data_IF_513106902969
#
_entry.id   IF_513106902969
#
_cell.length_a   1.000
_cell.length_b   1.000
_cell.length_c   1.000
_cell.angle_alpha   90.00
_cell.angle_beta   90.00
_cell.angle_gamma   90.00
#
_symmetry.space_group_name_H-M   'P 1'
#
loop_
_entity.id
_entity.type
_entity.pdbx_description
1 polymer ?
#
# COMPACT_ATOMS: atom_id res chain seq x y z
N UNK A 1 20.40 -0.87 2.64
CA UNK A 1 19.26 -0.93 1.99
C UNK A 1 18.33 -1.34 3.47
N UNK A 2 16.71 -0.69 2.83
CA UNK A 2 15.92 -1.78 3.55
C UNK A 2 15.53 -2.81 3.99
N UNK A 3 15.06 -3.30 5.12
CA UNK A 3 14.78 -4.81 5.52
C UNK A 3 13.12 -4.95 4.80
N UNK A 4 12.97 -5.98 3.73
CA UNK A 4 11.58 -5.86 3.00
C UNK A 4 11.36 -7.86 3.81
N UNK A 5 10.01 -7.68 3.86
CA UNK A 5 9.35 -8.57 3.95
C UNK A 5 8.19 -8.96 2.91
N UNK A 6 7.81 -10.02 2.52
CA UNK A 6 9.03 -11.26 1.71
C UNK A 6 10.03 -10.62 1.64
N UNK A 7 11.75 -11.18 1.67
CA UNK A 7 12.56 -10.81 1.19
C UNK A 7 13.11 -10.37 -0.29
N UNK A 8 11.88 -11.27 -0.99
CA UNK A 8 12.11 -11.22 -2.27
C UNK A 8 10.72 -10.91 -2.96
N UNK A 9 10.89 -10.34 -3.54
CA UNK A 9 9.21 -10.08 -4.58
C UNK A 9 9.37 -10.96 -5.65
N UNK A 10 8.30 -11.59 -5.42
CA UNK A 10 7.45 -12.45 -6.24
C UNK A 10 6.93 -11.84 -7.97
N UNK A 11 7.94 -11.93 -8.83
CA UNK A 11 7.38 -11.24 -10.20
C UNK A 11 6.48 -11.44 -10.75
N UNK A 12 5.97 -12.96 -10.89
CA UNK A 12 5.05 -13.55 -11.55
C UNK A 12 3.55 -12.65 -10.99
N UNK A 13 3.80 -12.45 -10.25
CA UNK A 13 2.59 -11.83 -8.73
C UNK A 13 3.04 -10.31 -9.05
N UNK A 14 3.71 -9.50 -9.23
CA UNK A 14 4.25 -8.16 -9.10
C UNK A 14 3.65 -7.81 -10.07
N UNK A 15 2.78 -6.39 -10.24
CA UNK A 15 3.24 -5.44 -11.74
C UNK A 15 4.45 -4.82 -11.34
N UNK A 16 4.74 -4.65 -12.91
CA UNK A 16 5.70 -3.54 -13.39
C UNK A 16 5.84 -2.41 -12.43
N UNK A 17 4.96 -1.73 -11.84
CA UNK A 17 4.96 -0.57 -11.53
C UNK A 17 5.43 -0.80 -10.03
N UNK A 18 4.99 -2.38 -9.38
CA UNK A 18 4.98 -2.70 -7.85
C UNK A 18 6.62 -3.19 -8.22
N UNK A 19 7.28 -3.41 -9.27
CA UNK A 19 8.63 -3.92 -9.48
C UNK A 19 9.36 -2.30 -9.47
N UNK A 20 9.16 -1.31 -9.93
CA UNK A 20 9.46 -0.02 -9.75
C UNK A 20 10.05 0.48 -8.15
N UNK A 21 8.54 0.20 -7.82
CA UNK A 21 8.70 0.71 -6.42
C UNK A 21 9.18 0.33 -5.30
N UNK A 22 9.60 -1.20 -5.47
CA UNK A 22 9.75 -1.69 -4.77
C UNK A 22 11.66 -1.71 -5.13
N UNK A 23 12.20 -1.34 -6.13
CA UNK A 23 13.43 -0.93 -6.31
C UNK A 23 14.17 0.39 -5.62
N UNK A 24 12.51 1.59 -6.11
CA UNK A 24 12.90 2.73 -4.94
C UNK A 24 13.11 2.74 -3.57
N UNK A 25 12.17 1.26 -3.14
CA UNK A 25 12.63 1.84 -1.94
C UNK A 25 13.46 0.83 -1.20
N UNK A 26 14.22 0.09 -2.14
CA UNK A 26 15.19 -0.88 -1.51
C UNK A 26 16.88 0.29 -1.44
N UNK A 27 16.26 1.02 -1.55
CA UNK A 27 17.32 2.71 -1.70
C UNK A 27 17.69 3.32 -0.27
N UNK A 28 16.69 3.06 0.08
CA UNK A 28 16.30 3.14 1.61
C UNK A 28 17.35 2.50 2.62
N UNK A 29 17.80 3.42 3.91
CA UNK A 29 18.46 2.95 4.81
C UNK A 29 17.91 1.65 5.31
N UNK A 30 18.52 1.07 6.40
CA UNK A 30 18.18 -0.22 6.95
C UNK A 30 17.66 0.05 8.19
N UNK A 31 17.12 1.61 8.62
CA UNK A 31 16.03 1.64 9.79
C UNK A 31 14.82 1.54 9.26
N UNK A 32 14.65 1.71 7.76
CA UNK A 32 13.13 1.37 6.76
C UNK A 32 12.91 0.06 6.75
N UNK A 33 11.55 -0.80 7.53
CA UNK A 33 11.16 -1.67 7.13
C UNK A 33 9.96 -1.87 6.09
N UNK A 34 10.06 -2.38 5.35
CA UNK A 34 8.68 -2.75 4.19
C UNK A 34 8.32 -3.99 4.01
N UNK A 35 6.82 -3.88 4.08
CA UNK A 35 5.84 -4.96 4.27
C UNK A 35 5.38 -4.28 2.52
N UNK A 36 5.21 -5.85 1.61
CA UNK A 36 5.04 -5.65 0.72
C UNK A 36 3.81 -6.48 0.04
N UNK A 37 2.68 -6.51 -0.72
CA UNK A 37 1.36 -7.68 -0.73
C UNK A 37 1.07 -7.26 0.68
N UNK A 38 0.78 -6.49 1.55
CA UNK A 38 0.42 -6.35 2.91
C UNK A 38 -1.27 -7.22 3.38
N UNK A 39 -1.97 -8.19 3.12
CA UNK A 39 -3.06 -8.41 3.38
C UNK A 39 -3.37 -8.05 4.67
N UNK A 40 -4.83 -7.25 5.21
CA UNK A 40 -5.49 -6.54 6.38
C UNK A 40 -6.76 -7.46 5.86
N UNK A 41 -6.96 -7.85 7.35
CA UNK A 41 -8.59 -8.59 7.61
C UNK A 41 -9.00 -7.30 9.42
N UNK A 42 -9.90 -7.33 8.68
CA UNK A 42 -10.75 -6.75 10.05
C UNK A 42 -12.52 -6.70 9.83
N UNK A 43 -13.28 -6.13 11.23
CA UNK A 43 -14.55 -6.39 10.73
C UNK A 43 -14.94 -4.42 11.06
N UNK A 44 -16.03 -4.27 10.00
CA UNK A 44 -16.76 -3.20 9.74
C UNK A 44 -18.14 -3.59 9.98
N UNK A 45 -18.74 -3.08 11.09
CA UNK A 45 -20.26 -3.24 11.55
C UNK A 45 -20.60 -4.55 11.40
N UNK A 46 -19.43 -5.17 12.10
CA UNK A 46 -19.95 -6.85 12.23
C UNK A 46 -19.88 -7.34 11.39
N UNK A 47 -19.43 -6.89 10.47
CA UNK A 47 -18.93 -7.97 9.09
C UNK A 47 -17.52 -8.15 8.70
N UNK A 48 -16.97 -8.65 8.49
CA UNK A 48 -15.74 -9.05 7.98
C UNK A 48 -15.63 -8.05 6.52
N UNK A 49 -14.47 -7.56 6.64
CA UNK A 49 -13.49 -6.99 6.16
C UNK A 49 -11.71 -7.46 5.35
N UNK A 50 -11.73 -7.19 4.01
CA UNK A 50 -9.86 -7.55 3.90
C UNK A 50 -9.57 -6.44 2.70
N UNK A 51 -8.98 -6.69 2.87
CA UNK A 51 -7.89 -5.36 1.48
C UNK A 51 -6.21 -5.62 1.52
N UNK A 52 -5.62 -5.33 0.82
CA UNK A 52 -4.11 -5.60 0.43
C UNK A 52 -3.75 -4.07 0.52
N UNK A 53 -2.65 -4.31 1.27
CA UNK A 53 -1.66 -2.39 0.71
C UNK A 53 -0.56 -3.31 0.20
N UNK A 54 -0.10 -2.36 -1.50
CA UNK A 54 1.00 -2.83 -2.20
C UNK A 54 2.05 -2.73 -1.15
N UNK A 55 2.51 -1.60 -0.15
CA UNK A 55 3.36 -1.54 0.00
C UNK A 55 3.07 -0.78 1.15
N UNK A 56 3.73 -1.11 2.43
CA UNK A 56 3.33 -0.83 4.25
C UNK A 56 4.91 -0.16 4.38
N UNK A 57 5.29 0.67 4.39
CA UNK A 57 6.70 1.15 4.87
C UNK A 57 6.61 1.97 6.36
N UNK A 58 7.47 1.15 7.27
CA UNK A 58 7.33 1.38 8.45
C UNK A 58 9.06 2.19 8.88
N UNK A 59 9.10 3.10 9.52
CA UNK A 59 10.41 3.62 10.32
C UNK A 59 10.01 4.20 11.54
N UNK A 60 11.19 3.82 12.69
CA UNK A 60 10.55 4.10 14.08
C UNK A 60 10.28 5.07 14.70
N UNK A 61 11.38 6.42 13.85
CA UNK A 61 10.60 7.82 14.04
C UNK A 61 9.69 8.51 13.56
N UNK A 62 9.51 8.08 12.18
CA UNK A 62 8.96 8.67 11.19
C UNK A 62 7.40 8.43 10.92
N UNK A 63 7.05 6.79 11.33
CA UNK A 63 5.62 6.36 11.36
C UNK A 63 5.94 5.12 10.68
N UNK A 64 4.51 5.43 9.59
CA UNK A 64 3.58 4.16 9.13
C UNK A 64 3.54 4.97 7.74
N UNK A 65 3.76 4.22 6.79
CA UNK A 65 3.17 4.87 5.49
C UNK A 65 2.41 3.30 4.51
N UNK A 66 1.65 3.73 3.88
CA UNK A 66 0.85 3.05 3.08
C UNK A 66 1.01 3.14 1.96
N UNK A 67 1.36 2.57 0.50
CA UNK A 67 1.96 2.92 -0.44
C UNK A 67 0.55 1.75 -1.78
N UNK A 68 -0.12 2.55 -2.20
CA UNK A 68 -0.69 1.94 -3.16
C UNK A 68 -0.48 2.72 -4.87
N UNK A 69 -0.41 1.55 -5.38
CA UNK A 69 0.20 1.05 -6.83
C UNK A 69 -0.50 1.07 -7.95
N UNK A 70 -0.75 1.78 -8.75
CA UNK A 70 -1.53 1.74 -9.85
C UNK A 70 -0.97 1.48 -10.95
N UNK A 71 -1.15 0.92 -12.03
CA UNK A 71 -0.67 0.66 -13.77
C UNK A 71 -1.52 0.75 -14.57
N UNK A 72 -0.45 0.86 -15.68
CA UNK A 72 -1.40 1.52 -16.88
C UNK A 72 -1.51 2.95 -17.23
N UNK A 73 -2.68 3.11 -17.98
CA UNK A 73 -2.87 4.95 -18.22
C UNK A 73 -3.78 5.36 -17.04
N UNK A 74 -3.19 6.29 -16.54
CA UNK A 74 -4.26 6.82 -15.58
C UNK A 74 -4.45 8.33 -15.53
N UNK A 75 -5.45 8.35 -15.33
CA UNK A 75 -5.86 10.52 -15.68
C UNK A 75 -6.77 10.60 -14.51
N UNK A 76 -6.88 12.15 -14.32
CA UNK A 76 -7.93 12.69 -13.32
C UNK A 76 -8.71 13.64 -13.95
N UNK A 77 -9.64 13.32 -13.98
CA UNK A 77 -11.04 13.78 -14.53
C UNK A 77 -12.19 14.22 -14.10
N UNK A 78 -12.97 15.19 -14.09
CA UNK A 78 -14.25 15.53 -13.58
C UNK A 78 -13.96 14.95 -12.08
N UNK A 79 -13.12 15.18 -11.42
CA UNK A 79 -13.21 14.62 -9.75
C UNK A 79 -13.15 13.29 -9.70
N UNK A 80 -12.69 12.55 -11.07
CA UNK A 80 -12.43 10.82 -10.66
C UNK A 80 -11.35 10.40 -11.25
N UNK A 81 -11.02 9.67 -10.64
CA UNK A 81 -9.65 8.99 -11.24
C UNK A 81 -9.72 7.77 -12.39
N UNK A 82 -9.26 7.47 -13.17
CA UNK A 82 -9.73 7.03 -14.23
C UNK A 82 -8.31 6.13 -14.64
N UNK A 83 -8.60 4.37 -14.43
CA UNK A 83 -7.81 3.70 -15.42
C UNK A 83 -7.96 3.16 -16.34
N UNK A 84 -6.97 3.15 -17.26
CA UNK A 84 -7.31 2.72 -18.71
C UNK A 84 -6.61 1.41 -19.01
N UNK A 85 -6.80 0.32 -19.26
CA UNK A 85 -6.31 -1.13 -19.25
C UNK A 85 -5.46 -0.91 -21.37
N UNK A 86 -4.52 -0.72 -21.54
CA UNK A 86 -3.39 0.06 -22.20
C UNK A 86 -3.88 -1.64 -23.52
N UNK A 87 -4.08 -2.80 -23.27
CA UNK A 87 -4.51 -4.08 -23.78
C UNK A 87 -6.12 -4.02 -24.52
N UNK A 88 -6.50 -3.78 -23.18
CA UNK A 88 -8.11 -4.21 -23.45
C UNK A 88 -8.81 -2.95 -24.00
N UNK A 89 -8.04 -1.45 -23.34
CA UNK A 89 -8.93 -0.26 -23.70
C UNK A 89 -9.60 0.27 -22.81
N UNK A 90 -10.25 -1.28 -21.90
CA UNK A 90 -11.29 -0.34 -21.06
C UNK A 90 -10.75 0.29 -19.69
N UNK A 91 -11.78 1.18 -19.62
CA UNK A 91 -11.29 2.36 -18.39
C UNK A 91 -12.45 1.58 -16.99
N UNK A 92 -11.94 2.58 -16.27
CA UNK A 92 -12.64 2.34 -14.70
C UNK A 92 -12.60 3.31 -13.97
N UNK A 93 -13.42 3.59 -13.01
CA UNK A 93 -12.97 5.44 -12.03
C UNK A 93 -12.33 4.09 -11.12
N UNK A 94 -11.17 4.52 -10.52
CA UNK A 94 -10.88 3.79 -9.16
C UNK A 94 -10.31 4.90 -8.21
N UNK A 95 -10.12 4.29 -7.18
CA UNK A 95 -10.03 5.40 -5.89
C UNK A 95 -8.81 4.92 -5.64
N UNK A 96 -7.75 5.75 -5.85
CA UNK A 96 -6.10 4.74 -5.26
C UNK A 96 -5.82 5.79 -4.04
N UNK A 97 -6.50 7.10 -3.87
CA UNK A 97 -6.56 7.80 -2.43
C UNK A 97 -7.25 7.41 -1.46
N UNK A 98 -8.40 6.42 -1.43
CA UNK A 98 -9.33 6.18 -0.35
C UNK A 98 -8.77 4.46 -0.25
N UNK A 99 -8.46 4.00 -1.25
CA UNK A 99 -7.45 2.40 -0.91
C UNK A 99 -6.58 2.55 0.03
N UNK A 100 -5.53 3.42 -0.19
CA UNK A 100 -4.20 4.37 0.49
C UNK A 100 -4.59 4.36 2.12
N UNK A 101 -5.41 5.67 1.97
CA UNK A 101 -5.86 6.26 3.42
C UNK A 101 -6.77 4.82 4.21
N UNK A 102 -7.28 3.73 3.58
CA UNK A 102 -8.21 2.20 4.06
C UNK A 102 -7.26 1.60 4.61
N UNK A 103 -6.02 1.44 3.55
CA UNK A 103 -4.92 0.17 4.68
C UNK A 103 -4.06 1.31 5.63
N UNK A 104 -3.84 2.30 5.51
CA UNK A 104 -3.20 2.50 6.35
C UNK A 104 -4.39 2.94 8.02
N UNK A 105 -5.38 3.49 8.08
CA UNK A 105 -5.96 3.21 8.76
C UNK A 105 -6.23 2.17 9.90
N UNK A 106 -6.38 1.33 8.95
CA UNK A 106 -6.25 -0.19 9.20
C UNK A 106 -5.33 -1.05 10.38
N UNK A 107 -4.10 -0.59 9.10
CA UNK A 107 -2.99 -0.91 9.81
C UNK A 107 -2.36 -0.49 11.29
N UNK A 108 -2.63 0.80 11.17
CA UNK A 108 -2.53 2.02 12.22
C UNK A 108 -3.04 1.00 13.38
N UNK A 109 -4.44 1.25 13.36
CA UNK A 109 -5.57 0.73 14.13
C UNK A 109 -5.10 -0.83 15.10
N UNK A 110 -4.66 -1.74 14.05
CA UNK A 110 -4.27 -2.80 14.21
C UNK A 110 -3.04 -2.95 15.35
N UNK A 111 -2.25 -2.15 14.52
CA UNK A 111 -0.50 -1.65 16.17
C UNK A 111 -1.45 -1.10 16.85
N UNK A 112 -1.85 -0.07 17.21
CA UNK A 112 -2.72 0.21 18.51
C UNK A 112 -3.41 -0.34 19.67
N UNK A 113 -3.56 -1.55 18.57
CA UNK A 113 -4.45 -2.36 19.98
C UNK A 113 -3.68 -3.73 20.06
N UNK A 114 -2.46 -3.72 19.60
CA UNK A 114 -1.62 -4.58 19.76
C UNK A 114 -0.25 -4.13 20.75
N UNK A 115 -0.28 -2.63 20.59
CA UNK A 115 1.17 -2.32 21.09
C UNK A 115 0.82 -0.84 21.42
N UNK A 116 0.86 -0.95 22.96
CA UNK A 116 0.56 0.38 23.96
C UNK A 116 1.16 1.09 23.97
N UNK A 117 1.07 2.43 23.31
CA UNK A 117 1.64 3.62 22.56
C UNK A 117 1.44 3.86 21.70
N UNK A 118 1.83 5.19 21.30
CA UNK A 118 1.01 6.24 19.90
C UNK A 118 2.26 5.75 19.30
N UNK A 119 1.46 5.37 17.78
CA UNK A 119 2.21 5.29 16.60
C UNK A 119 1.88 6.50 15.86
N UNK A 120 3.38 6.91 15.27
CA UNK A 120 3.11 8.10 14.35
C UNK A 120 2.25 7.52 13.20
N UNK A 121 1.81 8.33 12.56
CA UNK A 121 1.25 7.93 11.23
C UNK A 121 2.16 9.20 10.34
N UNK A 122 2.64 8.95 9.39
CA UNK A 122 2.47 9.77 8.02
C UNK A 122 1.59 9.49 6.75
N UNK A 123 0.65 10.77 6.50
CA UNK A 123 -0.45 10.75 5.59
C UNK A 123 -0.52 10.47 4.70
#
# INVERSE_FOLDING_TARGET
MAKFYPTIINSFHSSEGECLVYEALSKLNNEYVVFHSYRWLGEINQRRSEGEADFVVLHPQKGILSIEVKAGSIAYYNGNWIQTNRHTKESKIIDPVGQAAESQYRIQNYLRRHFNGQIPVVG
#
